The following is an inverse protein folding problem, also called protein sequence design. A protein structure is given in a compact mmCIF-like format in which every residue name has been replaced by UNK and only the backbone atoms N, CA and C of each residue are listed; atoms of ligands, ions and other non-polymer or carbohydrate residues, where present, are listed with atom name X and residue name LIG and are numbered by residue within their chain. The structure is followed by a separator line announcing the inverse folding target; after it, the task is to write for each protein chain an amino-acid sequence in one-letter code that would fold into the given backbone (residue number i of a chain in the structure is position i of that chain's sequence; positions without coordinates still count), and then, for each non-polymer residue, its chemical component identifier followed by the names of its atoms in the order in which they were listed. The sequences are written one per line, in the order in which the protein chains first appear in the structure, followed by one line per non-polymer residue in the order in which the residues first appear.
data_IF_498080101579
#
_entry.id   IF_498080101579
#
_cell.length_a   1.000
_cell.length_b   1.000
_cell.length_c   1.000
_cell.angle_alpha   90.00
_cell.angle_beta   90.00
_cell.angle_gamma   90.00
#
_symmetry.space_group_name_H-M   'P 1'
#
loop_
_entity.id
_entity.type
_entity.pdbx_description
1 polymer ?
#
# COMPACT_ATOMS: atom_id res chain seq x y z
N UNK A 1 -34.51 25.07 7.05
CA UNK A 1 -34.51 23.93 7.33
C UNK A 1 -35.39 23.01 7.28
N UNK A 2 -35.78 21.84 7.52
CA UNK A 2 -36.56 20.70 6.50
C UNK A 2 -37.70 21.07 7.19
N UNK A 3 -38.71 21.35 6.80
CA UNK A 3 -40.00 21.88 7.06
C UNK A 3 -41.23 20.52 7.14
N UNK A 4 -40.72 19.36 7.57
CA UNK A 4 -42.33 18.47 7.17
C UNK A 4 -41.91 17.25 7.79
N UNK A 5 -42.07 16.02 8.66
CA UNK A 5 -42.12 15.13 8.84
C UNK A 5 -41.67 14.16 7.77
N UNK A 6 -42.26 14.12 6.61
CA UNK A 6 -42.01 13.36 5.13
C UNK A 6 -40.54 13.52 4.46
N UNK A 7 -40.29 14.39 4.95
CA UNK A 7 -38.69 14.98 4.34
C UNK A 7 -37.60 14.27 4.96
N UNK A 8 -37.86 14.27 6.38
CA UNK A 8 -37.23 13.95 7.36
C UNK A 8 -37.09 12.12 6.97
N UNK A 9 -38.12 11.53 7.36
CA UNK A 9 -38.34 10.51 6.70
C UNK A 9 -37.33 9.63 5.50
N UNK A 10 -37.76 10.96 3.89
CA UNK A 10 -36.91 10.68 3.39
C UNK A 10 -35.68 10.26 2.94
N UNK A 11 -34.88 11.53 3.87
CA UNK A 11 -33.75 11.43 4.14
C UNK A 11 -33.01 10.51 5.22
N UNK A 12 -33.34 10.10 5.93
CA UNK A 12 -33.12 8.89 6.87
C UNK A 12 -32.98 7.82 6.06
N UNK A 13 -34.03 7.13 5.06
CA UNK A 13 -34.66 6.53 4.53
C UNK A 13 -33.19 6.08 3.05
N UNK A 14 -32.73 7.57 2.74
CA UNK A 14 -31.42 7.59 2.35
C UNK A 14 -30.10 7.28 2.61
N UNK A 15 -29.96 7.74 3.94
CA UNK A 15 -28.62 7.39 5.02
C UNK A 15 -28.71 6.11 5.34
N UNK A 16 -29.79 5.79 5.34
CA UNK A 16 -30.28 3.80 5.94
C UNK A 16 -29.63 3.11 4.58
N UNK A 17 -30.27 3.00 3.08
CA UNK A 17 -29.46 2.49 1.93
C UNK A 17 -28.33 3.05 1.83
N UNK A 18 -27.15 4.49 2.03
CA UNK A 18 -25.67 4.10 2.24
C UNK A 18 -25.09 3.97 3.23
N UNK A 19 -26.18 2.75 4.22
CA UNK A 19 -24.71 2.10 5.29
C UNK A 19 -24.69 3.04 6.56
N UNK A 20 -25.22 4.49 6.34
CA UNK A 20 -24.70 5.71 6.92
C UNK A 20 -25.51 5.56 8.59
N UNK A 21 -26.96 5.01 8.81
CA UNK A 21 -27.73 4.90 9.13
C UNK A 21 -28.71 3.33 9.37
N UNK A 22 -28.12 2.92 10.83
CA UNK A 22 -28.93 1.35 11.31
C UNK A 22 -30.08 1.65 12.06
N UNK A 23 -31.30 1.27 11.98
CA UNK A 23 -31.95 0.75 13.09
C UNK A 23 -32.31 -0.40 13.70
N UNK A 24 -32.53 -0.51 15.02
CA UNK A 24 -32.51 -1.33 15.52
C UNK A 24 -33.92 -1.83 15.71
N UNK A 25 -34.33 -3.06 14.83
CA UNK A 25 -35.49 -3.59 15.02
C UNK A 25 -36.35 -3.95 16.11
N UNK A 26 -35.17 -4.15 17.50
CA UNK A 26 -35.95 -4.42 18.61
C UNK A 26 -36.70 -3.17 19.22
N UNK A 27 -35.99 -1.92 18.55
CA UNK A 27 -36.21 -0.81 19.28
C UNK A 27 -36.43 0.48 18.22
N UNK A 28 -37.64 0.71 17.62
CA UNK A 28 -37.86 1.66 16.86
C UNK A 28 -37.97 2.64 17.02
N UNK A 29 -37.33 3.29 18.06
CA UNK A 29 -36.58 4.72 17.75
C UNK A 29 -35.18 4.97 18.25
N UNK A 30 -34.54 3.66 17.79
CA UNK A 30 -33.35 4.02 17.94
C UNK A 30 -32.64 3.74 17.00
N UNK A 31 -32.06 4.96 16.24
CA UNK A 31 -31.32 5.24 15.52
C UNK A 31 -29.60 5.42 15.67
N UNK A 32 -29.12 4.93 15.50
CA UNK A 32 -27.46 4.56 15.42
C UNK A 32 -27.07 4.61 13.98
N UNK A 33 -26.17 6.08 14.20
CA UNK A 33 -24.79 5.83 12.89
C UNK A 33 -24.05 4.71 12.99
N UNK A 34 -23.92 4.40 11.70
CA UNK A 34 -22.78 3.21 11.43
C UNK A 34 -21.63 4.13 11.46
N UNK A 35 -20.94 3.60 12.31
CA UNK A 35 -19.49 3.76 11.71
C UNK A 35 -19.17 3.52 10.56
N UNK A 36 -18.21 4.33 9.69
CA UNK A 36 -17.73 3.40 8.59
C UNK A 36 -17.00 2.37 9.11
N UNK A 37 -16.97 1.24 9.34
CA UNK A 37 -16.47 0.22 8.88
C UNK A 37 -15.38 0.25 8.21
N UNK A 38 -14.33 1.14 7.96
CA UNK A 38 -13.00 0.93 7.49
C UNK A 38 -13.20 -0.60 7.02
N UNK A 39 -13.65 -0.56 5.57
CA UNK A 39 -13.13 -2.08 5.12
C UNK A 39 -11.67 -2.00 4.61
N UNK A 40 -11.27 -2.64 5.61
CA UNK A 40 -9.66 -2.56 5.59
C UNK A 40 -9.02 -4.31 5.25
N UNK A 41 -8.02 -4.08 4.26
CA UNK A 41 -7.73 -5.45 3.64
C UNK A 41 -6.33 -5.83 4.59
N UNK A 42 -6.29 -6.85 4.91
CA UNK A 42 -5.31 -7.35 5.70
C UNK A 42 -3.84 -7.52 4.99
N UNK A 43 -2.72 -7.07 4.93
CA UNK A 43 -1.48 -7.15 4.22
C UNK A 43 -0.12 -7.37 4.93
N UNK A 44 0.25 -8.14 4.75
CA UNK A 44 1.35 -8.70 5.18
C UNK A 44 2.66 -7.56 5.16
N UNK A 45 3.15 -7.40 6.07
CA UNK A 45 4.09 -6.91 6.36
C UNK A 45 5.28 -7.56 6.18
N UNK A 46 6.47 -7.83 5.40
CA UNK A 46 7.13 -8.89 4.81
C UNK A 46 8.97 -8.00 5.44
N UNK A 47 9.55 -9.07 6.11
CA UNK A 47 10.80 -8.40 6.94
C UNK A 47 11.98 -8.51 6.03
N UNK A 48 13.18 -9.31 5.94
CA UNK A 48 13.63 -10.25 4.93
C UNK A 48 13.28 -10.73 3.60
N UNK A 49 13.82 -10.82 2.35
CA UNK A 49 12.96 -11.45 1.11
C UNK A 49 14.32 -12.35 0.54
N UNK A 50 14.32 -13.44 1.00
CA UNK A 50 15.37 -14.19 0.25
C UNK A 50 14.96 -14.82 -1.13
N UNK A 51 16.59 -14.28 -1.37
CA UNK A 51 16.30 -15.19 -2.93
C UNK A 51 15.80 -16.35 -3.26
N UNK A 52 14.69 -16.73 -4.44
CA UNK A 52 14.15 -18.00 -4.51
C UNK A 52 12.50 -18.74 -3.88
N UNK A 53 12.46 -18.15 -2.63
CA UNK A 53 11.23 -17.62 -2.37
C UNK A 53 10.08 -16.90 -2.58
N UNK A 54 9.38 -17.07 -2.35
CA UNK A 54 7.83 -16.06 -2.78
C UNK A 54 8.14 -14.95 -1.64
N UNK A 55 7.57 -13.75 -2.14
CA UNK A 55 8.02 -12.64 -1.17
C UNK A 55 6.89 -13.02 -0.19
N UNK A 56 5.68 -13.61 -0.20
CA UNK A 56 4.36 -13.79 0.65
C UNK A 56 4.75 -15.21 1.43
N UNK A 57 5.89 -15.88 1.03
CA UNK A 57 6.35 -16.99 2.51
C UNK A 57 6.34 -16.65 3.54
N UNK A 58 5.51 -17.65 4.33
CA UNK A 58 5.07 -17.17 6.17
C UNK A 58 6.64 -16.97 6.59
N UNK A 59 8.35 -17.41 6.42
CA UNK A 59 9.10 -17.32 7.16
C UNK A 59 9.52 -16.05 6.84
N UNK A 60 8.99 -14.50 5.77
CA UNK A 60 9.12 -13.43 5.92
C UNK A 60 8.37 -12.65 6.23
N UNK A 61 7.18 -13.00 6.89
CA UNK A 61 5.75 -11.98 7.57
C UNK A 61 6.42 -11.89 8.59
N UNK A 62 6.75 -11.23 9.22
CA UNK A 62 6.74 -10.24 10.45
C UNK A 62 5.03 -10.09 11.20
N UNK A 63 4.83 -9.13 10.82
CA UNK A 63 3.12 -8.43 11.13
C UNK A 63 2.50 -8.98 10.42
N UNK A 64 0.96 -8.49 10.67
CA UNK A 64 -0.15 -8.00 9.61
C UNK A 64 -1.07 -6.86 9.97
N UNK A 65 -0.66 -5.98 8.70
CA UNK A 65 -1.30 -4.90 8.94
C UNK A 65 -2.81 -4.56 8.23
N UNK A 66 -3.54 -3.77 8.63
CA UNK A 66 -5.18 -3.50 8.10
C UNK A 66 -5.05 -1.97 7.62
N UNK A 67 -4.76 -2.09 6.07
CA UNK A 67 -4.91 -0.91 6.09
C UNK A 67 -6.59 -0.43 5.13
N UNK A 68 -6.40 0.92 4.78
CA UNK A 68 -7.97 0.72 4.56
C UNK A 68 -7.99 0.48 3.16
N UNK A 69 -9.57 -0.44 2.49
CA UNK A 69 -9.36 -1.10 0.83
C UNK A 69 -8.65 -0.13 -0.42
N UNK A 70 -9.27 1.38 -0.27
CA UNK A 70 -8.65 2.09 -1.40
C UNK A 70 -6.96 2.22 -1.52
N UNK A 71 -6.54 1.62 -0.40
CA UNK A 71 -4.73 1.73 -0.94
C UNK A 71 -4.37 0.14 -1.02
N UNK A 72 -5.51 -0.97 -1.22
CA UNK A 72 -4.74 -2.33 -1.16
C UNK A 72 -6.07 -3.19 -1.96
N UNK A 73 -7.04 -2.31 -2.60
CA UNK A 73 -7.97 -3.24 -3.03
C UNK A 73 -7.64 -3.82 -4.14
N UNK A 74 -8.19 -5.10 -4.52
CA UNK A 74 -8.16 -5.81 -6.36
C UNK A 74 -6.92 -6.72 -7.10
N UNK A 75 -5.63 -6.59 -5.95
CA UNK A 75 -4.65 -6.69 -6.16
C UNK A 75 -4.04 -7.69 -4.71
N UNK A 76 -3.15 -8.97 -5.07
CA UNK A 76 -2.28 -9.07 -4.12
C UNK A 76 -1.57 -7.80 -3.59
N UNK A 77 -1.33 -7.79 -2.44
CA UNK A 77 -0.46 -6.69 -1.72
C UNK A 77 0.75 -7.06 -0.53
N UNK A 78 1.83 -6.48 -0.07
CA UNK A 78 2.72 -6.88 1.15
C UNK A 78 3.01 -5.37 1.35
N UNK A 79 3.31 -5.42 2.37
CA UNK A 79 4.08 -3.89 2.88
C UNK A 79 5.30 -4.42 3.38
N UNK A 80 6.59 -3.55 3.01
CA UNK A 80 7.83 -3.57 3.13
C UNK A 80 8.31 -1.88 4.75
N UNK A 81 9.16 -2.32 5.05
CA UNK A 81 9.67 -1.05 5.91
C UNK A 81 11.28 -0.91 5.31
N UNK A 82 10.83 0.31 5.12
CA UNK A 82 11.70 1.06 4.63
C UNK A 82 13.21 1.43 5.46
N UNK A 83 14.29 1.34 4.97
CA UNK A 83 15.56 1.97 5.54
C UNK A 83 16.45 2.76 4.99
N UNK A 84 16.88 3.50 5.19
CA UNK A 84 17.66 4.70 4.40
C UNK A 84 17.24 5.93 4.19
N UNK A 85 17.35 6.61 3.19
CA UNK A 85 17.22 8.11 2.90
C UNK A 85 16.94 8.00 1.18
N UNK A 86 17.26 7.00 0.55
CA UNK A 86 17.42 6.95 -0.80
C UNK A 86 16.10 7.05 -1.37
N UNK A 87 15.06 7.86 -1.10
CA UNK A 87 14.00 8.15 -1.64
C UNK A 87 13.36 9.28 -0.89
N UNK A 88 14.07 9.84 -0.31
CA UNK A 88 13.34 11.18 0.55
C UNK A 88 12.46 12.36 -0.04
N UNK A 89 12.93 12.68 -1.27
CA UNK A 89 12.97 13.51 -2.61
C UNK A 89 11.72 13.00 -2.71
N UNK A 90 11.06 11.46 -2.98
CA UNK A 90 9.47 11.25 -3.04
C UNK A 90 8.91 11.20 -1.89
N UNK A 91 9.43 11.91 -0.42
CA UNK A 91 8.49 12.19 1.02
C UNK A 91 8.28 10.59 1.72
N UNK A 92 8.95 9.86 0.99
CA UNK A 92 9.43 7.99 1.60
C UNK A 92 10.97 8.39 2.79
N UNK A 93 10.42 8.37 3.95
CA UNK A 93 11.40 8.45 4.74
C UNK A 93 12.02 7.37 5.28
N UNK A 94 13.22 6.82 6.04
CA UNK A 94 13.90 5.95 7.37
C UNK A 94 12.47 5.99 7.73
N UNK A 95 12.33 4.17 8.00
CA UNK A 95 11.27 4.05 9.08
C UNK A 95 10.02 3.92 8.77
N UNK A 96 9.43 4.52 7.06
CA UNK A 96 7.91 3.99 6.98
C UNK A 96 7.70 2.92 6.58
N UNK A 97 6.24 2.66 6.18
CA UNK A 97 6.05 0.87 5.59
C UNK A 97 5.77 1.66 4.20
N UNK A 98 5.91 1.04 2.98
CA UNK A 98 5.51 0.97 1.98
C UNK A 98 4.31 -0.01 1.59
N UNK A 99 3.57 0.22 1.48
CA UNK A 99 2.33 -0.76 0.31
C UNK A 99 2.65 -1.04 -0.86
N UNK A 100 2.98 -2.16 -1.10
CA UNK A 100 3.13 -2.12 -2.40
C UNK A 100 2.35 -3.78 -3.26
N UNK A 101 2.11 -3.06 -4.22
CA UNK A 101 1.13 -3.92 -4.63
C UNK A 101 2.27 -5.11 -5.88
N UNK A 102 1.79 -6.19 -5.77
CA UNK A 102 2.86 -7.22 -6.34
C UNK A 102 2.39 -7.65 -7.58
N UNK A 103 3.86 -7.45 -8.25
CA UNK A 103 3.93 -7.85 -9.63
C UNK A 103 5.42 -7.86 -10.28
N UNK A 104 5.47 -8.30 -11.56
CA UNK A 104 7.01 -8.54 -11.74
C UNK A 104 7.06 -7.40 -13.04
N UNK A 105 6.11 -6.37 -13.13
CA UNK A 105 6.16 -5.22 -14.31
C UNK A 105 5.62 -4.07 -13.88
N UNK A 106 5.91 -2.83 -13.55
CA UNK A 106 6.14 -1.45 -13.57
C UNK A 106 6.12 -0.47 -14.90
N UNK A 107 5.47 0.61 -14.48
CA UNK A 107 5.78 1.64 -16.01
C UNK A 107 6.96 2.49 -15.44
N UNK A 108 7.53 3.15 -16.43
CA UNK A 108 8.15 4.39 -16.65
C UNK A 108 7.84 5.49 -15.32
N UNK A 109 8.32 5.59 -14.45
CA UNK A 109 8.12 6.31 -13.74
C UNK A 109 7.35 6.18 -12.40
N UNK A 110 6.98 4.96 -12.42
CA UNK A 110 6.81 4.15 -11.17
C UNK A 110 7.61 3.90 -9.95
N UNK A 111 7.42 4.25 -8.48
CA UNK A 111 8.00 3.80 -7.29
C UNK A 111 8.08 2.24 -7.06
N UNK A 112 9.16 1.83 -7.07
CA UNK A 112 9.30 -0.34 -7.16
C UNK A 112 9.50 -0.51 -6.08
N UNK A 113 9.31 -1.49 -5.57
CA UNK A 113 10.29 -2.92 -4.78
C UNK A 113 10.95 -3.33 -5.77
N UNK A 114 12.60 -3.55 -5.67
CA UNK A 114 13.38 -4.33 -6.77
C UNK A 114 14.07 -5.58 -5.49
N UNK A 115 14.41 -6.55 -6.44
CA UNK A 115 15.41 -7.54 -5.23
C UNK A 115 16.42 -7.91 -6.29
N UNK A 116 17.66 -7.43 -5.64
CA UNK A 116 18.68 -7.35 -6.28
C UNK A 116 19.52 -8.01 -6.04
N UNK A 117 20.59 -9.17 -6.31
CA UNK A 117 21.69 -10.24 -5.98
C UNK A 117 22.53 -8.89 -4.96
N UNK A 118 22.92 -10.11 -3.90
CA UNK A 118 23.61 -9.25 -2.87
C UNK A 118 24.57 -10.43 -3.05
N UNK A 119 25.90 -9.77 -2.07
CA UNK A 119 27.09 -10.41 -2.58
C UNK A 119 26.70 -11.80 -1.48
N UNK A 120 25.99 -11.95 -0.31
CA UNK A 120 25.77 -13.13 0.63
C UNK A 120 23.95 -13.20 0.71
N UNK A 121 23.54 -12.31 0.09
CA UNK A 121 22.03 -12.45 0.30
C UNK A 121 21.68 -11.67 -0.32
N UNK A 122 20.29 -11.70 -1.27
CA UNK A 122 19.75 -10.55 -1.78
C UNK A 122 19.24 -9.35 -1.09
N UNK A 123 19.04 -8.18 -2.04
CA UNK A 123 18.31 -7.07 -1.02
C UNK A 123 17.60 -6.63 -1.77
N UNK A 124 16.48 -6.56 -1.13
CA UNK A 124 15.05 -5.44 -1.31
C UNK A 124 15.47 -4.36 -1.46
N UNK A 125 15.11 -3.26 -2.45
CA UNK A 125 15.43 -1.54 -2.37
C UNK A 125 14.18 -1.07 -3.37
N UNK A 126 13.72 0.07 -2.58
CA UNK A 126 13.11 1.18 -3.08
C UNK A 126 13.87 2.19 -4.18
N UNK A 127 13.17 2.20 -5.05
CA UNK A 127 13.24 3.50 -6.20
C UNK A 127 12.43 3.89 -7.13
N UNK A 128 12.83 4.93 -8.00
CA UNK A 128 11.93 4.91 -8.67
C UNK A 128 12.71 4.16 -10.31
N UNK A 129 11.69 3.73 -11.18
CA UNK A 129 11.78 3.37 -12.61
C UNK A 129 11.45 3.90 -13.65
N UNK A 130 13.04 3.84 -14.15
CA UNK A 130 13.65 4.22 -15.41
C UNK A 130 13.48 3.51 -16.44
N UNK A 131 12.77 3.48 -17.71
CA UNK A 131 13.18 2.41 -18.88
C UNK A 131 13.64 3.21 -19.53
N UNK A 132 14.81 3.06 -20.59
CA UNK A 132 14.98 3.42 -21.54
C UNK A 132 15.39 2.38 -22.46
N UNK A 133 15.39 2.88 -24.00
CA UNK A 133 15.16 1.92 -25.02
C UNK A 133 15.86 0.56 -25.09
N UNK A 134 17.26 0.25 -23.92
CA UNK A 134 17.96 -0.90 -24.27
C UNK A 134 18.24 -0.61 -22.31
N UNK A 135 17.74 -0.05 -21.34
CA UNK A 135 18.25 -0.21 -20.31
C UNK A 135 17.04 0.55 -19.06
N UNK A 136 16.97 -0.51 -17.85
CA UNK A 136 15.84 -0.12 -16.78
C UNK A 136 17.21 0.13 -15.65
N UNK A 137 16.77 1.44 -15.45
CA UNK A 137 17.19 1.98 -14.51
C UNK A 137 16.88 1.92 -12.73
N UNK A 138 17.32 2.02 -11.95
CA UNK A 138 16.93 2.20 -11.08
C UNK A 138 17.58 3.46 -10.22
N UNK A 139 16.56 4.98 -9.97
CA UNK A 139 16.98 6.04 -9.59
C UNK A 139 16.28 6.21 -7.95
N UNK A 140 17.20 6.87 -6.87
CA UNK A 140 17.07 7.24 -5.81
C UNK A 140 16.12 8.50 -6.46
N UNK A 141 15.20 9.01 -5.12
CA UNK A 141 14.73 10.03 -4.96
C UNK A 141 15.78 11.13 -3.97
N UNK A 142 16.78 10.97 -3.97
CA UNK A 142 17.80 11.59 -3.44
C UNK A 142 18.74 12.15 -4.14
N UNK A 143 18.88 13.20 -3.95
CA UNK A 143 20.29 14.29 -4.81
C UNK A 143 21.60 13.85 -4.47
N UNK A 144 21.90 13.06 -2.91
CA UNK A 144 23.41 12.38 -3.00
C UNK A 144 23.77 11.16 -3.54
N UNK A 145 22.56 10.68 -4.06
CA UNK A 145 22.94 9.05 -4.73
C UNK A 145 22.55 9.07 -6.24
N UNK A 146 23.20 8.33 -6.80
CA UNK A 146 22.95 8.62 -8.15
C UNK A 146 22.32 7.29 -8.84
N UNK A 147 21.81 7.10 -9.99
CA UNK A 147 20.74 5.95 -10.86
C UNK A 147 22.13 5.09 -10.96
N UNK A 148 21.34 3.77 -10.87
CA UNK A 148 21.97 2.60 -11.37
C UNK A 148 21.29 1.85 -12.65
N UNK A 149 21.86 0.65 -13.16
CA UNK A 149 21.55 0.26 -13.81
C UNK A 149 21.09 -1.22 -13.02
N UNK A 150 19.64 -1.29 -13.29
CA UNK A 150 19.69 -2.87 -12.71
C UNK A 150 19.88 -4.56 -13.23
N UNK A 151 20.49 -4.96 -12.00
CA UNK A 151 21.00 -5.98 -12.57
C UNK A 151 19.97 -6.90 -13.20
N UNK A 152 21.15 -7.50 -14.78
CA UNK A 152 19.97 -8.57 -15.15
C UNK A 152 19.08 -10.19 -14.09
N UNK A 153 20.03 -9.97 -13.53
CA UNK A 153 19.52 -11.06 -12.21
C UNK A 153 18.41 -10.61 -11.60
N UNK A 154 18.17 -9.02 -10.89
CA UNK A 154 17.06 -8.21 -10.32
C UNK A 154 15.69 -8.75 -11.18
N UNK A 155 14.80 -8.29 -9.97
CA UNK A 155 13.55 -8.32 -10.58
C UNK A 155 12.79 -6.92 -9.71
N UNK A 156 11.66 -7.49 -10.59
CA UNK A 156 10.56 -6.37 -9.50
C UNK A 156 9.68 -7.16 -8.64
N UNK A 157 9.38 -7.03 -7.72
CA UNK A 157 8.70 -7.46 -6.64
C UNK A 157 7.22 -6.74 -7.02
N UNK A 158 6.99 -5.64 -7.51
CA UNK A 158 5.79 -4.58 -7.46
C UNK A 158 5.84 -3.20 -7.65
N UNK A 159 4.57 -2.49 -7.58
CA UNK A 159 4.91 -1.30 -7.55
C UNK A 159 4.23 -0.61 -5.56
N UNK A 160 5.03 0.45 -5.46
CA UNK A 160 4.43 1.12 -3.94
C UNK A 160 3.23 2.11 -4.66
N UNK A 161 2.08 1.87 -3.93
CA UNK A 161 0.90 2.38 -3.98
C UNK A 161 1.10 3.34 -2.40
N UNK A 162 1.23 2.94 -1.75
CA UNK A 162 0.65 4.04 -0.57
C UNK A 162 2.02 4.18 0.80
N UNK A 163 2.29 5.04 1.56
CA UNK A 163 3.22 5.38 2.54
C UNK A 163 2.88 5.46 3.47
N UNK A 164 3.02 4.12 4.94
CA UNK A 164 1.93 5.05 5.88
C UNK A 164 3.76 5.54 7.08
N UNK A 165 3.21 5.92 7.82
CA UNK A 165 4.00 6.45 8.32
C UNK A 165 3.23 7.08 10.10
N UNK A 166 3.70 6.47 11.05
CA UNK A 166 4.01 7.30 12.44
C UNK A 166 4.45 8.11 12.94
N UNK A 167 3.81 8.92 13.70
CA UNK A 167 4.33 10.46 13.73
C UNK A 167 4.88 10.60 15.28
#
# INVERSE_FOLDING_TARGET
GLTSSSSVHAQLANLERRGLLHKDPTKPRAMTLSEPRAEGVVVPLVGRIAAGAPVLAAEHVEEYLTVPMGFAGGAEHFALRVQGDSMIGAGILDGDVVIVRSGSSADDGDVVVALLPGRAEDEATVKRLKRTKNRVLLVPENPALEPFEMDPEGRILGTVVAVLRKL
#
